data_IF_257050817005
#
_entry.id   IF_257050817005
#
_cell.length_a   1.000
_cell.length_b   1.000
_cell.length_c   1.000
_cell.angle_alpha   90.00
_cell.angle_beta   90.00
_cell.angle_gamma   90.00
#
_symmetry.space_group_name_H-M   'P 1'
#
loop_
_entity.id
_entity.type
_entity.pdbx_description
1 polymer ?
#
# COMPACT_ATOMS: atom_id res chain seq x y z
N UNK A 1 32.52 30.52 47.11
CA UNK A 1 32.82 29.10 47.37
C UNK A 1 32.08 27.94 46.27
N UNK A 2 32.47 27.67 44.58
CA UNK A 2 32.86 27.00 43.99
C UNK A 2 31.98 25.80 43.69
N UNK A 3 30.71 26.61 42.74
CA UNK A 3 29.80 25.83 41.98
C UNK A 3 30.73 24.39 40.96
N UNK A 4 30.25 23.68 40.78
CA UNK A 4 30.75 22.73 39.87
C UNK A 4 30.04 22.37 38.69
N UNK A 5 30.50 21.76 37.44
CA UNK A 5 29.31 22.36 36.29
C UNK A 5 28.84 20.74 36.22
N UNK A 6 27.54 20.64 35.97
CA UNK A 6 27.04 19.38 35.07
C UNK A 6 27.23 19.08 33.65
N UNK A 7 27.74 18.18 33.66
CA UNK A 7 28.13 16.99 32.61
C UNK A 7 27.40 16.39 31.87
N UNK A 8 26.96 17.08 30.69
CA UNK A 8 26.13 16.80 29.56
C UNK A 8 26.30 15.12 29.17
N UNK A 9 25.27 14.11 29.67
CA UNK A 9 25.20 12.76 29.30
C UNK A 9 24.56 13.17 27.49
N UNK A 10 25.83 12.41 27.16
CA UNK A 10 25.51 12.34 25.96
C UNK A 10 24.71 11.04 25.36
N UNK A 11 23.67 11.47 25.09
CA UNK A 11 22.55 10.28 24.71
C UNK A 11 23.29 9.68 23.28
N UNK A 12 23.24 7.79 23.20
CA UNK A 12 23.19 7.35 21.95
C UNK A 12 22.47 7.42 21.25
N UNK A 13 22.16 7.55 19.78
CA UNK A 13 21.30 7.98 19.17
C UNK A 13 21.07 6.18 18.79
N UNK A 14 20.20 6.08 19.32
CA UNK A 14 19.92 4.24 18.72
C UNK A 14 19.19 4.19 17.39
N UNK A 15 19.63 3.50 16.97
CA UNK A 15 19.71 3.73 15.28
C UNK A 15 18.27 2.79 15.44
N UNK A 16 17.05 2.83 15.32
CA UNK A 16 16.01 2.05 15.26
C UNK A 16 15.86 1.53 13.55
N UNK A 17 16.40 -0.01 13.53
CA UNK A 17 15.85 -0.42 12.79
C UNK A 17 14.58 -1.22 12.57
N UNK A 18 13.65 -0.12 12.33
CA UNK A 18 12.34 -0.37 12.42
C UNK A 18 11.71 -1.69 11.35
N UNK A 19 10.38 -1.77 11.55
CA UNK A 19 9.77 -2.70 10.70
C UNK A 19 9.05 -2.18 9.63
N UNK A 20 8.85 -0.94 10.02
CA UNK A 20 8.32 0.01 8.93
C UNK A 20 9.44 0.10 7.58
N UNK A 21 10.84 -0.60 7.30
CA UNK A 21 11.17 -0.76 6.22
C UNK A 21 11.16 -1.83 5.04
N UNK A 22 10.54 -3.00 6.06
CA UNK A 22 9.52 -4.10 5.14
C UNK A 22 8.57 -4.06 4.83
N UNK A 23 7.25 -3.54 5.14
CA UNK A 23 6.11 -2.88 4.87
C UNK A 23 6.08 -1.94 3.73
N UNK A 24 7.12 -1.30 4.15
CA UNK A 24 7.05 -0.23 2.69
C UNK A 24 8.40 -0.38 2.11
N UNK A 25 9.28 -1.35 1.73
CA UNK A 25 9.95 -1.92 0.74
C UNK A 25 9.62 -3.50 -0.24
N UNK A 26 8.59 -3.98 0.30
CA UNK A 26 8.05 -4.78 -0.67
C UNK A 26 7.06 -4.11 -1.35
N UNK A 27 6.58 -2.95 -0.85
CA UNK A 27 5.86 -2.30 -1.87
C UNK A 27 6.83 -1.58 -2.95
N UNK A 28 7.66 -0.98 -2.72
CA UNK A 28 8.81 -0.60 -3.24
C UNK A 28 9.95 -1.33 -3.65
N UNK A 29 9.89 -2.90 -3.73
CA UNK A 29 11.27 -3.39 -4.28
C UNK A 29 10.95 -4.10 -5.98
N UNK A 30 9.59 -3.53 -6.26
CA UNK A 30 8.77 -4.13 -7.37
C UNK A 30 9.30 -3.38 -8.76
N UNK A 31 10.27 -2.31 -8.67
CA UNK A 31 10.36 -1.59 -9.52
C UNK A 31 11.61 -1.46 -10.22
N UNK A 32 12.49 -1.92 -10.21
CA UNK A 32 14.29 -2.54 -10.87
C UNK A 32 14.04 -3.56 -11.61
N UNK A 33 13.32 -2.70 -13.39
CA UNK A 33 13.72 -3.37 -14.40
C UNK A 33 14.12 -2.47 -15.19
N UNK A 34 15.26 -2.38 -15.33
CA UNK A 34 16.37 -1.51 -15.90
C UNK A 34 15.75 -2.00 -17.61
N UNK A 35 15.11 -1.00 -18.35
CA UNK A 35 14.80 -1.63 -19.37
C UNK A 35 16.17 -1.16 -20.48
N UNK A 36 16.59 -1.91 -21.41
CA UNK A 36 17.89 -1.63 -22.35
C UNK A 36 17.12 -0.44 -23.21
N UNK A 37 17.87 0.38 -23.36
CA UNK A 37 17.93 1.73 -24.35
C UNK A 37 18.69 1.06 -25.87
N UNK A 38 17.43 0.80 -26.54
CA UNK A 38 17.49 0.59 -27.95
C UNK A 38 18.40 1.83 -28.53
N UNK A 39 19.54 2.00 -29.15
CA UNK A 39 20.37 2.88 -30.21
C UNK A 39 19.85 3.23 -31.86
N UNK A 40 18.88 4.74 -31.82
CA UNK A 40 18.62 4.42 -33.00
C UNK A 40 19.77 5.01 -33.39
N UNK A 41 19.71 5.57 -34.76
CA UNK A 41 21.26 6.19 -35.86
C UNK A 41 20.97 7.59 -36.06
N UNK A 42 21.57 8.16 -35.82
CA UNK A 42 22.25 9.79 -35.90
C UNK A 42 21.82 9.90 -37.78
N UNK A 43 21.24 10.27 -38.00
CA UNK A 43 21.19 11.27 -39.29
C UNK A 43 21.46 12.85 -39.37
N UNK A 44 22.61 13.39 -39.41
CA UNK A 44 22.59 14.75 -39.56
C UNK A 44 21.48 15.75 -40.32
N UNK A 45 21.30 16.88 -39.91
CA UNK A 45 21.12 18.27 -40.92
C UNK A 45 21.43 19.42 -40.21
N UNK A 46 21.79 20.14 -41.16
CA UNK A 46 22.74 21.27 -40.44
C UNK A 46 21.78 22.91 -39.83
N UNK A 47 22.30 23.52 -38.72
CA UNK A 47 22.13 25.01 -38.55
C UNK A 47 21.36 25.67 -39.67
N UNK A 48 20.76 26.34 -39.08
CA UNK A 48 20.71 27.79 -39.54
C UNK A 48 19.36 28.80 -38.13
N UNK A 49 19.87 29.32 -37.49
CA UNK A 49 19.68 30.57 -36.96
C UNK A 49 18.15 30.82 -35.69
N UNK A 50 18.76 30.70 -34.47
CA UNK A 50 17.54 31.72 -33.73
C UNK A 50 18.24 32.29 -32.72
N UNK A 51 18.49 33.96 -32.39
CA UNK A 51 18.21 34.56 -31.72
C UNK A 51 16.76 35.23 -31.33
N UNK A 52 15.85 34.70 -30.77
CA UNK A 52 15.03 35.23 -29.91
C UNK A 52 14.34 34.46 -28.81
N UNK A 53 14.67 33.64 -28.30
CA UNK A 53 13.43 32.90 -27.31
C UNK A 53 14.05 32.71 -25.81
N UNK A 54 14.62 33.60 -25.15
CA UNK A 54 15.66 33.60 -23.92
C UNK A 54 14.41 34.62 -22.86
N UNK A 55 13.31 35.07 -23.38
CA UNK A 55 12.32 35.74 -22.56
C UNK A 55 11.16 35.01 -21.78
N UNK A 56 10.74 34.18 -22.63
CA UNK A 56 9.23 33.66 -22.71
C UNK A 56 9.63 32.13 -21.36
N UNK A 57 11.03 31.87 -21.17
CA UNK A 57 11.16 30.54 -20.28
C UNK A 57 11.04 31.11 -18.67
N UNK A 58 11.33 31.96 -18.59
CA UNK A 58 11.54 32.73 -17.14
C UNK A 58 10.37 32.41 -16.57
N UNK A 59 9.01 33.30 -17.16
CA UNK A 59 8.06 33.60 -16.68
C UNK A 59 6.92 32.17 -16.63
N UNK A 60 7.05 31.17 -17.48
CA UNK A 60 6.51 29.95 -17.10
C UNK A 60 7.03 29.03 -15.67
N UNK A 61 8.04 29.67 -15.31
CA UNK A 61 9.05 28.98 -14.17
C UNK A 61 8.04 29.17 -12.68
N UNK A 62 7.64 30.31 -12.77
CA UNK A 62 6.95 31.02 -11.68
C UNK A 62 5.28 31.14 -11.87
N UNK A 63 4.50 30.54 -12.54
CA UNK A 63 3.05 30.25 -12.87
C UNK A 63 2.74 29.37 -12.32
N UNK A 64 3.31 27.79 -12.18
CA UNK A 64 2.80 26.98 -11.51
C UNK A 64 2.96 27.32 -9.71
N UNK A 65 3.69 27.72 -9.37
CA UNK A 65 3.55 28.05 -7.85
C UNK A 65 2.54 28.60 -7.04
N UNK A 66 2.67 29.71 -7.96
CA UNK A 66 0.95 30.89 -8.39
C UNK A 66 0.28 30.00 -8.59
N UNK A 67 -0.59 29.01 -9.23
CA UNK A 67 -1.38 28.33 -9.43
C UNK A 67 -1.59 27.62 -8.48
N UNK A 68 -0.60 27.15 -7.82
CA UNK A 68 -1.03 25.98 -6.97
C UNK A 68 -1.42 27.07 -5.56
N UNK A 69 -0.73 27.81 -5.25
CA UNK A 69 -0.96 28.98 -3.78
C UNK A 69 -2.48 29.27 -4.06
N UNK A 70 -2.76 29.63 -5.14
CA UNK A 70 -4.83 30.16 -5.33
C UNK A 70 -5.58 28.65 -5.39
N UNK A 71 -5.16 27.87 -5.19
CA UNK A 71 -5.87 26.55 -4.87
C UNK A 71 -6.67 26.65 -3.82
N UNK A 72 -8.00 27.05 -3.17
CA UNK A 72 -8.15 26.95 -2.00
C UNK A 72 -8.50 25.97 -1.20
N UNK A 73 -7.81 25.85 -0.30
CA UNK A 73 -7.46 24.61 0.68
C UNK A 73 -6.04 24.05 0.46
N UNK A 74 -5.13 24.24 -0.10
CA UNK A 74 -4.03 23.63 -0.71
C UNK A 74 -2.85 24.34 -0.30
N UNK A 75 -2.01 24.17 0.40
CA UNK A 75 -0.98 24.54 0.58
C UNK A 75 0.45 24.36 0.29
N UNK A 76 1.22 25.01 -0.08
CA UNK A 76 2.58 24.05 -0.76
C UNK A 76 3.41 24.48 0.92
N UNK A 77 3.92 23.69 1.22
CA UNK A 77 4.66 23.36 2.44
C UNK A 77 6.38 23.31 1.51
N UNK A 78 7.21 22.84 0.81
CA UNK A 78 8.28 22.80 0.39
C UNK A 78 8.18 22.43 -1.06
N UNK A 79 9.10 22.84 -2.33
CA UNK A 79 9.77 23.02 -3.19
C UNK A 79 11.12 22.43 -3.78
N UNK A 80 11.29 21.05 -3.73
CA UNK A 80 12.99 20.38 -4.25
C UNK A 80 12.72 20.15 -5.68
N UNK A 81 14.29 19.77 -6.15
CA UNK A 81 14.56 18.82 -7.31
C UNK A 81 13.83 17.95 -7.30
N UNK A 82 13.14 17.21 -7.86
CA UNK A 82 12.28 16.32 -7.90
C UNK A 82 14.00 14.84 -7.98
N UNK A 83 13.39 13.57 -7.44
CA UNK A 83 14.14 12.66 -7.76
C UNK A 83 14.14 12.02 -9.07
N UNK A 84 13.52 11.72 -9.99
CA UNK A 84 13.61 11.74 -10.82
C UNK A 84 14.05 12.53 -12.08
N UNK A 85 14.62 12.26 -13.16
CA UNK A 85 14.83 13.50 -13.90
C UNK A 85 13.95 14.21 -14.74
N UNK A 86 13.86 15.26 -14.37
CA UNK A 86 12.76 16.43 -15.19
C UNK A 86 11.67 16.69 -14.31
N UNK A 87 12.02 16.12 -13.24
CA UNK A 87 10.46 16.35 -12.49
C UNK A 87 10.94 17.45 -11.25
N UNK A 88 10.34 18.03 -10.53
CA UNK A 88 10.13 19.03 -9.65
C UNK A 88 9.33 18.41 -8.37
N UNK A 89 9.58 18.12 -7.07
CA UNK A 89 8.69 17.64 -6.27
C UNK A 89 8.46 19.01 -4.84
N UNK A 90 7.10 18.67 -5.32
CA UNK A 90 6.37 19.45 -3.87
C UNK A 90 5.60 18.67 -3.17
N UNK A 91 5.70 19.35 -1.70
CA UNK A 91 5.13 18.85 -0.57
C UNK A 91 4.01 19.79 -0.48
N UNK A 92 2.80 19.16 -0.37
CA UNK A 92 1.91 19.84 0.04
C UNK A 92 0.65 19.09 1.27
N UNK A 93 -0.69 19.92 1.46
CA UNK A 93 -1.42 19.94 2.21
C UNK A 93 -2.17 20.23 1.85
N UNK A 94 -3.40 19.96 1.92
CA UNK A 94 -4.73 19.84 1.84
C UNK A 94 -5.98 20.06 2.81
N UNK A 95 -6.74 20.85 3.04
CA UNK A 95 -7.85 20.75 4.07
C UNK A 95 -8.67 20.18 3.88
N UNK A 96 -9.13 19.61 4.29
CA UNK A 96 -10.47 18.10 4.05
C UNK A 96 -10.70 18.56 5.17
N UNK A 97 -12.26 18.26 5.48
CA UNK A 97 -13.41 18.01 6.68
C UNK A 97 -13.02 16.77 7.24
N UNK A 98 -13.22 16.27 8.34
CA UNK A 98 -13.55 15.41 8.76
C UNK A 98 -14.34 14.36 8.84
N UNK A 99 -15.72 15.05 8.41
CA UNK A 99 -17.35 14.48 8.22
C UNK A 99 -17.42 15.28 6.53
N UNK A 100 -17.14 14.23 5.63
CA UNK A 100 -17.55 14.73 4.24
C UNK A 100 -19.19 15.37 4.23
N UNK A 101 -20.14 14.78 5.00
CA UNK A 101 -21.70 14.19 5.34
C UNK A 101 -21.62 15.59 6.28
N UNK A 102 -20.49 16.77 6.83
CA UNK A 102 -20.85 17.71 8.15
C UNK A 102 -19.73 17.96 7.99
N UNK A 103 -19.58 18.82 6.79
CA UNK A 103 -18.38 19.73 6.64
C UNK A 103 -17.62 20.59 7.84
N UNK A 104 -18.67 21.25 7.84
CA UNK A 104 -18.72 22.52 9.15
C UNK A 104 -17.93 21.77 10.70
N UNK A 105 -18.05 20.22 10.58
CA UNK A 105 -17.88 19.51 12.30
C UNK A 105 -16.29 19.86 12.39
N UNK A 106 -15.35 20.12 11.58
CA UNK A 106 -14.01 20.46 11.76
C UNK A 106 -13.51 19.91 10.65
N UNK A 107 -12.25 19.79 10.52
CA UNK A 107 -11.14 19.90 9.46
C UNK A 107 -9.92 18.88 9.80
N UNK A 108 -9.16 18.44 8.98
CA UNK A 108 -7.68 17.90 9.60
C UNK A 108 -6.63 18.70 8.11
N UNK A 109 -5.44 18.57 8.31
CA UNK A 109 -4.30 18.75 6.90
C UNK A 109 -3.93 17.06 6.57
N UNK A 110 -4.39 17.28 5.13
CA UNK A 110 -4.32 15.92 4.47
C UNK A 110 -2.96 16.22 3.87
N UNK A 111 -1.69 15.04 3.89
CA UNK A 111 -0.84 15.44 3.11
C UNK A 111 -0.42 14.68 1.81
N UNK A 112 0.27 15.53 1.14
CA UNK A 112 0.07 15.39 -0.37
C UNK A 112 1.65 15.49 -0.65
N UNK A 113 2.10 14.71 -1.75
CA UNK A 113 3.19 15.20 -2.63
C UNK A 113 2.87 15.06 -4.42
N UNK A 114 3.34 16.48 -4.55
CA UNK A 114 3.24 16.53 -6.37
C UNK A 114 4.87 15.99 -6.82
N UNK A 115 5.20 15.25 -7.91
CA UNK A 115 6.09 15.40 -8.98
C UNK A 115 5.88 16.04 -10.15
N UNK A 116 5.98 17.12 -10.09
CA UNK A 116 5.71 18.06 -11.30
C UNK A 116 6.59 17.65 -12.17
N UNK A 117 6.06 17.34 -13.74
CA UNK A 117 6.46 17.41 -14.64
C UNK A 117 6.03 18.63 -16.08
N UNK A 118 5.03 18.26 -16.16
CA UNK A 118 4.32 19.64 -17.22
C UNK A 118 3.29 19.73 -16.77
N UNK A 119 2.29 21.10 -17.09
CA UNK A 119 0.99 21.35 -16.68
C UNK A 119 0.54 20.46 -18.03
N UNK A 120 1.27 20.30 -18.93
CA UNK A 120 0.58 20.19 -19.97
C UNK A 120 0.21 18.55 -20.49
N UNK A 121 0.98 17.92 -19.03
CA UNK A 121 0.88 16.25 -19.34
C UNK A 121 -0.35 15.83 -18.19
N UNK A 122 -0.70 14.50 -18.48
CA UNK A 122 -1.24 13.53 -17.63
C UNK A 122 -0.99 13.71 -15.96
N UNK A 123 -1.75 13.64 -15.21
CA UNK A 123 -1.74 13.50 -13.69
C UNK A 123 -2.31 11.82 -13.78
N UNK A 124 -1.45 11.52 -13.35
CA UNK A 124 -1.59 10.13 -12.05
C UNK A 124 -1.72 10.39 -10.47
N UNK A 125 -2.67 10.17 -10.58
CA UNK A 125 -3.07 9.69 -8.87
C UNK A 125 -3.16 8.34 -8.47
N UNK A 126 -1.70 9.14 -7.40
CA UNK A 126 -1.57 7.61 -6.78
C UNK A 126 -2.23 8.11 -5.20
N UNK A 127 -3.42 6.91 -5.57
CA UNK A 127 -3.82 6.69 -3.79
C UNK A 127 -2.77 5.27 -2.71
N UNK A 128 -2.00 6.31 -1.72
CA UNK A 128 -1.34 5.15 -1.42
C UNK A 128 -1.93 4.09 -0.09
N UNK A 129 -3.24 4.53 0.26
CA UNK A 129 -3.96 3.81 1.49
C UNK A 129 -3.46 3.35 2.25
N UNK A 130 -2.42 4.08 2.96
CA UNK A 130 -1.46 4.12 4.07
C UNK A 130 -0.74 5.39 4.49
N UNK A 131 -0.25 5.31 4.66
CA UNK A 131 0.98 6.56 4.97
C UNK A 131 1.79 7.09 4.06
N UNK A 132 2.43 7.85 3.91
CA UNK A 132 3.12 8.30 2.63
C UNK A 132 4.64 8.06 2.87
N UNK A 133 5.35 7.47 2.09
CA UNK A 133 7.20 7.80 2.90
C UNK A 133 7.34 8.67 2.62
N UNK A 134 8.58 9.17 2.96
CA UNK A 134 9.14 10.22 2.83
C UNK A 134 9.66 11.14 1.81
N UNK A 135 10.41 10.04 0.94
CA UNK A 135 10.80 9.70 -0.20
C UNK A 135 9.79 9.89 -1.10
N UNK A 136 9.96 10.41 -1.99
CA UNK A 136 9.06 10.60 -3.21
C UNK A 136 9.66 9.63 -4.11
N UNK A 137 8.37 8.50 -4.68
CA UNK A 137 8.41 7.26 -5.76
C UNK A 137 7.46 7.75 -6.63
N UNK A 138 7.91 7.35 -7.90
CA UNK A 138 6.90 7.45 -9.10
C UNK A 138 6.69 6.15 -9.49
N UNK A 139 4.91 5.87 -9.43
CA UNK A 139 4.72 4.79 -9.73
C UNK A 139 4.27 4.45 -10.82
N UNK A 140 4.52 2.46 -10.96
CA UNK A 140 4.58 2.55 -13.20
C UNK A 140 3.86 3.14 -13.73
N UNK A 141 2.36 3.37 -14.18
CA UNK A 141 2.07 4.05 -14.73
C UNK A 141 2.22 5.32 -15.23
N UNK A 142 3.22 6.50 -14.01
CA UNK A 142 3.91 7.14 -14.66
C UNK A 142 4.33 7.52 -15.65
N UNK A 143 5.62 6.58 -15.53
CA UNK A 143 6.70 6.78 -16.81
C UNK A 143 6.25 6.60 -17.87
N UNK A 144 5.32 5.96 -18.41
CA UNK A 144 4.62 5.31 -20.10
C UNK A 144 4.23 6.34 -20.30
N UNK A 145 3.30 7.47 -19.58
CA UNK A 145 3.29 8.54 -19.45
C UNK A 145 3.63 9.70 -19.33
N UNK A 146 4.85 9.56 -19.14
CA UNK A 146 5.91 10.88 -18.44
C UNK A 146 4.49 11.88 -17.78
N UNK A 147 4.01 11.14 -17.25
CA UNK A 147 3.03 11.95 -16.63
C UNK A 147 3.75 12.75 -15.35
N UNK A 148 2.84 14.04 -14.73
CA UNK A 148 2.73 13.98 -13.79
C UNK A 148 2.23 12.84 -12.80
N UNK A 149 2.64 13.16 -11.20
CA UNK A 149 2.72 12.47 -9.93
C UNK A 149 1.81 12.69 -8.69
N UNK A 150 0.26 12.93 -8.47
CA UNK A 150 -0.31 13.20 -6.96
C UNK A 150 -0.38 12.39 -6.24
N UNK A 151 0.68 12.42 -5.35
CA UNK A 151 0.06 11.06 -4.35
C UNK A 151 -0.27 11.81 -3.07
N UNK A 152 -1.46 10.97 -2.28
CA UNK A 152 -2.21 10.57 -1.28
C UNK A 152 -1.89 10.01 -0.08
N UNK A 153 -1.66 10.67 0.96
CA UNK A 153 -1.47 9.92 2.19
C UNK A 153 -3.02 9.52 2.50
N UNK A 154 -3.11 8.30 3.15
CA UNK A 154 -4.98 8.05 3.31
C UNK A 154 -4.78 8.87 4.64
N UNK A 155 -6.21 9.30 4.61
CA UNK A 155 -6.94 9.45 6.57
C UNK A 155 -6.50 9.06 7.15
N UNK A 156 -6.05 8.67 8.56
CA UNK A 156 -6.12 8.39 9.58
C UNK A 156 -4.72 7.93 9.39
N UNK A 157 -3.53 7.98 8.91
CA UNK A 157 -2.24 7.61 8.43
C UNK A 157 -1.45 9.29 8.92
N UNK A 158 0.18 8.92 8.93
CA UNK A 158 1.17 9.31 8.70
C UNK A 158 0.79 10.73 9.64
N UNK A 159 0.93 12.47 8.83
CA UNK A 159 0.87 13.47 8.87
C UNK A 159 -0.96 13.56 9.09
N UNK A 160 -1.74 12.72 8.19
CA UNK A 160 -2.85 13.08 7.84
C UNK A 160 -4.35 12.59 9.01
N UNK A 161 -3.79 13.13 9.98
CA UNK A 161 -4.67 13.01 11.28
C UNK A 161 -5.32 13.70 11.42
N UNK A 162 -7.03 13.44 11.82
CA UNK A 162 -7.83 14.78 12.01
C UNK A 162 -7.56 15.00 13.99
N UNK A 163 -7.63 16.36 14.63
CA UNK A 163 -6.78 16.02 16.05
C UNK A 163 -7.72 15.17 16.82
N UNK A 164 -9.61 15.24 16.73
CA UNK A 164 -10.12 14.34 17.03
C UNK A 164 -10.69 13.21 16.34
N UNK A 165 -9.94 12.09 16.62
CA UNK A 165 -10.27 10.79 16.09
C UNK A 165 -11.79 9.95 16.10
N UNK A 166 -12.55 10.51 15.59
CA UNK A 166 -13.97 9.68 15.44
C UNK A 166 -13.08 8.84 14.70
N UNK A 167 -12.93 7.58 15.11
CA UNK A 167 -13.25 6.40 13.78
C UNK A 167 -14.04 5.98 13.00
N UNK A 168 -15.57 6.85 13.46
CA UNK A 168 -16.49 5.78 12.42
C UNK A 168 -16.91 7.07 10.96
N UNK A 169 -15.45 8.06 10.82
CA UNK A 169 -15.20 9.03 9.81
C UNK A 169 -13.70 8.01 8.56
N UNK A 170 -13.40 6.85 9.21
CA UNK A 170 -12.66 6.20 8.91
C UNK A 170 -13.52 4.88 8.02
N UNK A 171 -14.12 5.47 7.03
CA UNK A 171 -14.95 4.42 6.24
C UNK A 171 -14.60 4.93 4.67
N UNK A 172 -14.65 4.04 3.58
CA UNK A 172 -14.25 3.91 2.64
C UNK A 172 -15.33 5.04 1.17
N UNK A 173 -15.96 5.70 1.46
CA UNK A 173 -16.75 7.04 0.89
C UNK A 173 -16.23 8.23 1.77
N UNK A 174 -15.63 8.31 3.00
CA UNK A 174 -15.29 9.43 3.24
C UNK A 174 -13.46 9.53 2.50
N UNK A 175 -13.15 8.13 2.46
CA UNK A 175 -11.50 8.30 1.64
C UNK A 175 -11.74 8.87 0.13
N UNK A 176 -12.50 8.54 -0.24
CA UNK A 176 -13.46 8.36 -2.13
C UNK A 176 -13.47 10.43 -1.73
N UNK A 177 -14.33 10.58 -0.94
CA UNK A 177 -14.49 11.99 -1.23
C UNK A 177 -13.11 13.28 -0.39
N UNK A 178 -12.10 12.56 0.32
CA UNK A 178 -11.20 12.98 0.18
C UNK A 178 -10.78 12.77 -0.92
N UNK A 179 -10.15 11.98 -2.08
CA UNK A 179 -9.91 12.26 -3.18
C UNK A 179 -10.43 12.96 -4.96
N UNK A 180 -11.48 12.57 -4.18
CA UNK A 180 -12.70 13.31 -4.87
C UNK A 180 -12.36 15.06 -4.61
N UNK A 181 -12.47 15.85 -3.39
CA UNK A 181 -12.15 16.86 -3.28
C UNK A 181 -10.61 17.97 -3.78
N UNK A 182 -9.80 16.69 -3.34
CA UNK A 182 -8.44 16.94 -4.17
C UNK A 182 -8.22 17.47 -5.62
N UNK A 183 -9.06 16.36 -6.30
CA UNK A 183 -9.40 16.29 -7.93
C UNK A 183 -10.21 17.39 -8.63
N UNK A 184 -11.02 17.73 -7.61
CA UNK A 184 -12.28 18.77 -8.36
C UNK A 184 -11.00 19.96 -7.89
N UNK A 185 -10.05 20.38 -6.78
CA UNK A 185 -9.12 21.34 -6.63
C UNK A 185 -8.25 21.64 -7.78
N UNK A 186 -7.72 20.72 -8.32
CA UNK A 186 -6.40 20.50 -8.86
C UNK A 186 -6.76 20.13 -10.44
N UNK A 187 -7.82 20.16 -10.57
CA UNK A 187 -8.42 20.31 -12.30
C UNK A 187 -8.21 21.28 -12.63
N UNK A 188 -8.76 22.70 -12.00
CA UNK A 188 -8.43 23.80 -12.70
C UNK A 188 -6.58 24.21 -12.88
N UNK A 189 -5.62 23.44 -12.35
CA UNK A 189 -4.55 23.71 -12.72
C UNK A 189 -3.58 22.69 -13.65
N UNK A 190 -4.28 21.36 -13.79
CA UNK A 190 -3.71 20.42 -14.33
C UNK A 190 -5.38 19.81 -15.20
N UNK A 191 -5.46 20.39 -16.83
CA UNK A 191 -6.77 20.06 -17.41
C UNK A 191 -6.71 18.62 -18.26
N UNK A 192 -5.48 18.40 -18.09
CA UNK A 192 -5.19 16.71 -19.04
C UNK A 192 -5.39 15.52 -18.43
N UNK A 193 -5.42 14.41 -19.01
CA UNK A 193 -6.19 13.43 -18.19
C UNK A 193 -5.55 12.79 -16.80
N UNK A 194 -6.60 12.17 -16.14
CA UNK A 194 -6.31 11.98 -14.85
C UNK A 194 -6.61 10.09 -14.97
N UNK A 195 -5.47 9.46 -14.47
CA UNK A 195 -5.41 8.10 -13.82
C UNK A 195 -5.39 7.90 -12.75
N UNK A 196 -6.09 6.97 -12.58
CA UNK A 196 -6.07 6.90 -10.55
C UNK A 196 -5.43 5.26 -10.84
N UNK A 197 -4.46 5.22 -9.73
CA UNK A 197 -3.74 4.28 -9.22
C UNK A 197 -3.31 3.97 -7.78
N UNK A 198 -3.12 2.83 -7.69
CA UNK A 198 -3.14 2.12 -6.12
C UNK A 198 -2.64 0.32 -6.42
N UNK A 199 -1.75 0.08 -5.04
CA UNK A 199 -1.74 -1.54 -5.01
C UNK A 199 -2.29 -1.92 -3.28
N UNK A 200 -2.75 -2.57 -3.57
CA UNK A 200 -3.31 -3.29 -2.65
C UNK A 200 -4.41 -2.63 -1.82
N UNK A 201 -4.54 -2.18 -0.64
CA UNK A 201 -5.40 -1.33 0.00
C UNK A 201 -5.35 0.04 -0.82
N UNK A 202 -4.53 0.85 -1.21
CA UNK A 202 -4.19 1.71 -2.05
C UNK A 202 -4.80 1.26 -3.69
N UNK A 203 -5.20 0.30 -3.62
CA UNK A 203 -5.39 -0.07 -5.19
C UNK A 203 -7.12 -0.40 -5.07
N UNK A 204 -7.21 -0.55 -3.52
CA UNK A 204 -8.72 -0.92 -3.31
C UNK A 204 -9.33 0.79 -3.12
N UNK A 205 -8.33 1.68 -2.91
CA UNK A 205 -9.03 3.18 -2.51
C UNK A 205 -9.41 3.59 -3.90
N UNK A 206 -8.33 3.27 -4.65
CA UNK A 206 -8.60 3.77 -6.12
C UNK A 206 -9.75 3.26 -6.91
N UNK A 207 -10.26 2.12 -6.42
CA UNK A 207 -11.52 1.23 -6.64
C UNK A 207 -12.32 1.81 -6.30
N UNK A 208 -12.16 2.56 -4.93
CA UNK A 208 -13.86 2.96 -4.13
C UNK A 208 -13.76 4.67 -4.72
N UNK A 209 -12.98 5.15 -5.29
CA UNK A 209 -13.04 6.73 -5.82
C UNK A 209 -13.57 6.51 -6.80
N UNK A 210 -13.31 5.56 -7.98
CA UNK A 210 -14.50 5.55 -9.13
C UNK A 210 -15.08 5.13 -8.61
N UNK A 211 -15.45 3.94 -7.97
CA UNK A 211 -17.03 3.90 -7.64
C UNK A 211 -17.88 5.33 -7.40
N UNK A 212 -17.68 6.12 -6.30
CA UNK A 212 -18.09 6.97 -5.58
C UNK A 212 -17.95 8.28 -6.72
N UNK A 213 -17.02 8.46 -7.84
CA UNK A 213 -16.58 9.60 -8.22
C UNK A 213 -16.46 9.60 -9.30
N UNK A 214 -17.17 8.73 -10.55
CA UNK A 214 -16.54 7.99 -11.93
C UNK A 214 -16.66 9.14 -12.55
N UNK A 215 -16.80 10.24 -12.60
CA UNK A 215 -16.38 11.59 -13.55
C UNK A 215 -14.76 11.97 -13.17
N UNK A 216 -14.30 11.76 -12.40
CA UNK A 216 -13.07 12.28 -11.98
C UNK A 216 -11.68 11.87 -12.75
N UNK A 217 -11.71 10.63 -12.80
CA UNK A 217 -10.49 9.72 -13.32
C UNK A 217 -11.22 9.17 -14.84
N UNK A 218 -10.21 9.33 -15.86
CA UNK A 218 -10.69 8.53 -17.13
C UNK A 218 -9.67 7.50 -17.04
N UNK A 219 -9.60 6.67 -16.44
CA UNK A 219 -9.19 5.16 -15.60
C UNK A 219 -8.37 5.13 -14.86
N UNK A 220 -8.37 3.94 -14.53
CA UNK A 220 -7.92 3.31 -12.81
C UNK A 220 -7.00 2.12 -13.10
N UNK A 221 -5.69 1.94 -12.74
CA UNK A 221 -4.91 0.89 -12.65
C UNK A 221 -4.65 0.56 -11.49
N UNK A 222 -5.72 -0.77 -10.93
CA UNK A 222 -5.54 -1.41 -9.38
C UNK A 222 -4.75 -2.10 -9.21
N UNK A 223 -3.51 -2.54 -8.68
CA UNK A 223 -2.58 -3.43 -8.18
C UNK A 223 -2.83 -4.50 -7.47
N UNK A 224 -3.32 -5.55 -7.26
CA UNK A 224 -3.18 -6.84 -6.38
C UNK A 224 -4.31 -6.21 -5.25
N UNK A 225 -5.26 -5.57 -5.75
CA UNK A 225 -6.17 -5.12 -5.23
C UNK A 225 -7.53 -6.51 -4.46
N UNK A 226 -7.45 -6.66 -3.34
CA UNK A 226 -8.11 -7.84 -3.03
C UNK A 226 -9.54 -6.95 -3.25
N UNK A 227 -10.63 -8.22 -3.50
CA UNK A 227 -11.89 -7.85 -3.53
C UNK A 227 -12.61 -8.99 -2.31
N UNK A 228 -12.99 -8.96 -0.73
CA UNK A 228 -13.77 -9.30 0.41
C UNK A 228 -14.78 -8.88 0.29
N UNK A 229 -15.66 -9.36 -0.89
CA UNK A 229 -17.35 -8.85 -0.60
C UNK A 229 -18.45 -9.96 0.30
N UNK A 230 -17.77 -10.88 0.11
CA UNK A 230 -18.32 -12.00 1.15
C UNK A 230 -17.31 -12.68 2.17
N UNK A 231 -17.23 -12.12 3.17
CA UNK A 231 -16.16 -12.04 4.38
C UNK A 231 -16.45 -13.79 5.12
N UNK A 232 -17.40 -14.13 4.44
CA UNK A 232 -17.59 -15.46 5.12
C UNK A 232 -17.09 -16.57 4.11
N UNK A 233 -16.91 -15.98 3.39
CA UNK A 233 -16.76 -17.52 2.06
C UNK A 233 -14.81 -16.82 1.69
N UNK A 234 -14.42 -17.84 2.64
CA UNK A 234 -12.57 -17.95 2.42
C UNK A 234 -12.52 -19.32 1.93
N UNK A 235 -13.09 -19.82 0.53
CA UNK A 235 -12.83 -20.83 0.22
C UNK A 235 -11.72 -21.10 -0.47
N UNK A 236 -11.39 -19.60 -1.74
CA UNK A 236 -10.52 -19.21 -2.55
C UNK A 236 -9.09 -19.08 -2.18
N UNK A 237 -9.32 -18.68 -0.77
CA UNK A 237 -8.05 -18.73 -0.26
C UNK A 237 -7.43 -19.75 0.63
N UNK A 238 -8.26 -20.89 0.89
CA UNK A 238 -8.07 -22.40 1.11
C UNK A 238 -7.37 -22.82 -0.17
N UNK A 239 -7.90 -23.09 -1.22
CA UNK A 239 -7.80 -23.20 -2.68
C UNK A 239 -6.37 -22.49 -3.25
N UNK A 240 -6.21 -21.43 -2.59
CA UNK A 240 -4.91 -20.88 -2.94
C UNK A 240 -3.86 -21.65 -2.08
N UNK A 241 -3.53 -21.55 -0.76
CA UNK A 241 -2.91 -22.11 -0.30
C UNK A 241 -2.47 -23.92 -0.13
N UNK A 242 -3.65 -24.38 -0.47
CA UNK A 242 -3.52 -25.63 -1.31
C UNK A 242 -2.64 -25.89 -2.54
N UNK A 243 -2.50 -25.23 -3.19
CA UNK A 243 -2.27 -24.97 -4.73
C UNK A 243 -1.02 -24.12 -5.48
N UNK A 244 -0.53 -23.20 -4.72
CA UNK A 244 0.20 -22.32 -4.69
C UNK A 244 1.86 -23.08 -4.13
N UNK A 245 2.32 -22.16 -5.52
CA UNK A 245 4.22 -22.85 -5.34
C UNK A 245 4.18 -24.72 -5.75
N UNK A 246 5.31 -24.92 -4.96
CA UNK A 246 5.29 -26.73 -5.28
C UNK A 246 5.24 -27.13 -3.99
N UNK A 247 4.48 -28.57 -4.04
CA UNK A 247 4.13 -29.36 -3.39
C UNK A 247 5.63 -29.35 -1.88
N UNK A 248 6.40 -29.31 -2.22
CA UNK A 248 7.47 -29.08 -0.98
C UNK A 248 7.69 -28.16 0.07
N UNK A 249 7.07 -27.01 -0.95
CA UNK A 249 7.09 -25.65 -0.51
C UNK A 249 6.12 -25.52 0.35
N UNK A 250 4.82 -25.73 0.32
CA UNK A 250 4.08 -25.96 1.05
C UNK A 250 4.06 -26.96 2.12
N UNK A 251 4.57 -28.08 2.08
CA UNK A 251 4.68 -28.75 2.99
C UNK A 251 6.12 -28.22 4.12
N UNK A 252 6.95 -28.00 3.67
CA UNK A 252 7.85 -27.09 4.47
C UNK A 252 7.35 -25.53 5.41
N UNK A 253 6.08 -24.98 4.69
CA UNK A 253 5.50 -23.97 5.20
C UNK A 253 4.68 -24.03 6.24
N UNK A 254 4.16 -25.60 6.24
CA UNK A 254 3.32 -26.33 7.08
C UNK A 254 4.35 -26.83 8.46
N UNK A 255 5.59 -27.54 8.00
CA UNK A 255 6.27 -27.69 8.89
C UNK A 255 6.58 -26.92 10.20
N UNK A 256 7.07 -26.08 9.35
CA UNK A 256 7.95 -24.66 10.62
C UNK A 256 6.97 -23.98 10.67
N UNK A 257 5.42 -23.98 10.66
CA UNK A 257 4.56 -23.68 11.32
C UNK A 257 3.95 -24.44 12.99
N UNK A 258 4.18 -25.96 12.16
CA UNK A 258 4.05 -26.59 13.43
C UNK A 258 5.10 -27.25 14.27
N UNK A 259 6.04 -26.49 13.74
CA UNK A 259 7.33 -26.94 14.56
C UNK A 259 7.44 -25.73 15.26
N UNK A 260 7.10 -24.20 15.34
CA UNK A 260 6.96 -23.21 15.92
C UNK A 260 6.47 -23.46 17.19
N UNK A 261 4.52 -24.21 16.66
CA UNK A 261 3.82 -23.91 17.94
C UNK A 261 3.98 -25.20 18.68
N UNK A 262 4.56 -26.00 18.40
CA UNK A 262 5.57 -27.18 19.23
C UNK A 262 6.33 -27.11 20.30
N UNK A 263 6.78 -26.14 20.02
CA UNK A 263 8.46 -25.64 20.61
C UNK A 263 7.78 -24.43 21.77
N UNK A 264 6.48 -24.12 21.23
CA UNK A 264 5.98 -23.00 22.17
C UNK A 264 6.56 -22.21 23.66
N UNK A 265 6.95 -23.53 24.02
CA UNK A 265 7.45 -23.34 25.90
C UNK A 265 8.83 -22.95 25.49
N UNK A 266 9.66 -22.91 24.51
CA UNK A 266 11.01 -22.23 24.30
C UNK A 266 10.97 -21.09 23.21
N UNK A 267 10.11 -20.67 22.58
CA UNK A 267 9.93 -19.88 21.71
C UNK A 267 9.35 -18.66 22.18
N UNK A 268 8.35 -18.68 23.02
CA UNK A 268 7.61 -17.39 23.49
C UNK A 268 8.54 -16.58 24.38
N UNK A 269 9.12 -17.80 25.37
CA UNK A 269 10.26 -17.08 26.20
C UNK A 269 11.01 -15.87 25.46
N UNK A 270 11.56 -16.61 24.61
CA UNK A 270 12.66 -15.70 23.80
C UNK A 270 12.08 -14.40 22.87
N UNK A 271 10.55 -14.41 22.28
CA UNK A 271 9.90 -13.39 22.09
C UNK A 271 9.82 -11.98 23.28
N UNK A 272 9.59 -12.82 24.69
CA UNK A 272 9.22 -11.51 25.38
C UNK A 272 10.38 -11.06 26.23
N UNK A 273 11.52 -11.74 26.02
CA UNK A 273 13.07 -11.25 26.63
C UNK A 273 13.46 -10.64 25.03
N UNK A 274 13.22 -10.71 23.81
CA UNK A 274 13.67 -9.68 22.89
C UNK A 274 12.46 -8.33 23.29
N UNK A 275 11.50 -8.48 23.45
CA UNK A 275 10.61 -7.61 23.66
C UNK A 275 10.74 -6.55 24.67
N UNK A 276 11.39 -7.36 25.69
CA UNK A 276 11.73 -6.56 27.13
C UNK A 276 12.96 -5.74 26.60
N UNK A 277 13.80 -6.34 26.17
CA UNK A 277 15.38 -5.75 25.65
C UNK A 277 14.96 -4.68 24.40
N UNK A 278 13.83 -4.45 23.94
CA UNK A 278 13.57 -3.52 22.56
C UNK A 278 12.85 -2.50 23.36
N UNK A 279 11.62 -2.93 24.44
CA UNK A 279 10.77 -1.80 25.02
C UNK A 279 9.55 -1.93 24.18
N UNK A 280 9.21 -3.53 24.08
CA UNK A 280 7.60 -3.71 23.27
C UNK A 280 6.93 -4.16 24.20
N UNK A 281 5.37 -3.92 23.79
CA UNK A 281 4.44 -4.17 24.88
C UNK A 281 3.09 -5.02 23.90
N UNK A 282 2.42 -5.81 24.80
CA UNK A 282 1.68 -6.89 23.81
C UNK A 282 0.17 -6.27 24.57
N UNK A 283 -0.21 -5.20 25.54
CA UNK A 283 -1.38 -5.64 26.44
C UNK A 283 -2.23 -4.77 25.76
N UNK A 284 -2.22 -3.59 25.33
CA UNK A 284 -3.13 -2.55 24.42
C UNK A 284 -3.81 -3.69 23.65
N UNK A 285 -3.31 -4.28 22.85
CA UNK A 285 -4.19 -4.63 21.42
C UNK A 285 -4.18 -6.31 22.08
N UNK A 286 -3.02 -7.21 21.36
CA UNK A 286 -3.40 -8.49 21.03
C UNK A 286 -3.20 -9.62 22.38
N UNK A 287 -2.87 -8.26 23.57
CA UNK A 287 -3.53 -9.01 24.93
C UNK A 287 -1.28 -9.34 25.36
N UNK A 288 -1.04 -10.57 24.73
CA UNK A 288 -0.23 -11.08 25.67
C UNK A 288 1.12 -11.78 24.44
N UNK A 289 2.58 -11.88 25.00
CA UNK A 289 3.09 -12.10 23.56
C UNK A 289 3.11 -13.40 23.41
N UNK A 290 2.30 -15.00 24.08
CA UNK A 290 2.04 -16.29 23.96
C UNK A 290 1.16 -15.76 22.40
N UNK A 291 -0.32 -14.77 22.36
CA UNK A 291 -1.14 -14.79 21.62
C UNK A 291 -0.25 -14.06 20.22
N UNK A 292 0.45 -13.06 20.75
CA UNK A 292 1.21 -12.47 19.20
C UNK A 292 2.09 -13.33 18.94
N UNK A 293 2.80 -14.74 19.43
CA UNK A 293 3.81 -15.28 18.74
C UNK A 293 2.63 -16.51 17.94
N UNK A 294 1.88 -16.59 18.14
CA UNK A 294 0.55 -17.60 17.58
C UNK A 294 0.31 -17.06 16.41
N UNK A 295 -0.04 -15.75 16.63
CA UNK A 295 -0.29 -15.03 14.99
C UNK A 295 0.72 -14.54 14.32
N UNK A 296 1.69 -14.43 14.35
CA UNK A 296 2.97 -14.04 13.90
C UNK A 296 3.51 -15.64 12.85
N UNK A 297 3.13 -17.05 14.23
CA UNK A 297 2.92 -18.11 13.08
C UNK A 297 1.88 -18.45 12.05
N UNK A 298 1.00 -18.29 12.61
CA UNK A 298 -0.21 -18.19 11.65
C UNK A 298 -0.24 -17.57 10.24
N UNK A 299 0.00 -16.38 10.37
CA UNK A 299 0.27 -15.57 9.26
C UNK A 299 1.55 -15.80 8.21
N UNK A 300 2.67 -16.35 9.50
CA UNK A 300 3.91 -16.43 8.25
C UNK A 300 3.58 -17.09 7.20
N UNK A 301 2.72 -18.14 6.84
CA UNK A 301 2.39 -18.82 5.32
C UNK A 301 2.24 -17.63 4.42
N UNK A 302 1.26 -16.43 4.57
CA UNK A 302 0.63 -15.95 4.39
C UNK A 302 1.75 -14.34 3.84
N UNK A 303 2.38 -13.81 4.86
CA UNK A 303 3.17 -13.20 4.96
C UNK A 303 4.37 -13.61 3.42
N UNK A 304 5.03 -14.57 3.38
CA UNK A 304 5.96 -15.86 2.73
C UNK A 304 5.39 -15.34 1.16
N UNK A 305 4.11 -16.12 0.90
CA UNK A 305 3.78 -16.04 -0.66
C UNK A 305 3.59 -14.05 -0.91
N UNK A 306 2.92 -13.31 0.13
CA UNK A 306 2.87 -11.79 0.38
C UNK A 306 3.65 -10.72 -0.34
N UNK A 307 5.18 -11.81 -0.04
CA UNK A 307 6.28 -10.40 0.15
C UNK A 307 7.92 -11.50 -0.83
N UNK A 308 7.64 -12.93 -0.57
CA UNK A 308 9.30 -13.74 -0.94
C UNK A 308 8.69 -14.21 -2.16
N UNK A 309 9.90 -15.20 -2.40
CA UNK A 309 9.46 -16.02 -3.64
C UNK A 309 10.04 -17.79 -3.47
N UNK A 310 9.21 -18.37 -4.54
CA UNK A 310 8.75 -19.91 -4.83
C UNK A 310 11.07 -20.33 -4.83
N UNK A 311 11.57 -20.07 -4.90
CA UNK A 311 13.38 -20.35 -4.97
C UNK A 311 13.65 -19.98 -3.20
N UNK A 312 12.79 -18.76 -2.63
CA UNK A 312 13.01 -18.71 -0.86
C UNK A 312 12.80 -20.42 -0.13
N UNK A 313 12.10 -20.85 -0.52
CA UNK A 313 11.26 -21.94 0.01
C UNK A 313 12.57 -22.65 0.65
N UNK A 314 13.55 -22.91 -0.16
CA UNK A 314 14.58 -23.54 0.59
C UNK A 314 15.75 -23.59 1.93
N UNK A 315 15.39 -22.11 2.07
CA UNK A 315 15.22 -21.46 3.63
C UNK A 315 14.61 -22.05 4.53
N UNK A 316 13.82 -22.63 4.02
CA UNK A 316 12.70 -22.79 5.49
C UNK A 316 12.88 -23.91 6.07
N UNK A 317 13.11 -23.51 7.73
CA UNK A 317 13.70 -24.40 8.98
C UNK A 317 12.56 -25.77 8.46
N UNK A 318 13.39 -26.96 8.52
CA UNK A 318 12.95 -28.80 8.70
C UNK A 318 12.57 -28.74 10.57
N UNK A 319 12.03 -29.87 10.46
CA UNK A 319 11.24 -30.85 11.81
C UNK A 319 12.62 -30.71 12.55
N UNK A 320 14.03 -30.98 11.86
CA UNK A 320 15.34 -31.08 12.85
C UNK A 320 15.67 -29.52 13.36
N UNK A 321 15.63 -28.79 12.43
CA UNK A 321 16.02 -27.36 13.02
C UNK A 321 15.85 -26.99 14.46
N UNK A 322 16.98 -26.00 14.89
CA UNK A 322 16.82 -25.30 16.33
C UNK A 322 15.75 -24.21 16.63
N UNK A 323 15.46 -24.17 17.75
CA UNK A 323 14.99 -23.50 18.04
C UNK A 323 15.49 -21.86 17.40
N UNK A 324 16.19 -21.79 17.89
CA UNK A 324 16.99 -20.39 17.26
C UNK A 324 17.03 -20.30 15.54
N UNK A 325 16.60 -21.55 14.85
CA UNK A 325 16.64 -20.83 13.52
C UNK A 325 15.57 -20.84 12.77
N UNK A 326 14.47 -21.78 13.64
CA UNK A 326 12.73 -21.65 13.58
C UNK A 326 12.54 -20.08 13.84
N UNK A 327 12.77 -19.66 15.14
CA UNK A 327 12.63 -18.02 16.07
C UNK A 327 13.38 -17.16 14.66
N UNK A 328 14.41 -17.32 14.24
CA UNK A 328 15.34 -16.17 13.23
C UNK A 328 14.53 -16.21 11.79
N UNK A 329 13.85 -17.46 11.26
CA UNK A 329 13.42 -18.08 10.24
C UNK A 329 11.91 -17.53 10.64
N UNK A 330 10.79 -17.20 11.53
CA UNK A 330 9.49 -16.28 11.80
C UNK A 330 10.01 -14.91 11.40
N UNK A 331 10.48 -14.54 12.32
CA UNK A 331 11.14 -12.94 12.69
C UNK A 331 11.40 -12.51 11.42
N UNK A 332 12.56 -13.36 10.20
CA UNK A 332 12.61 -12.79 8.83
C UNK A 332 11.27 -12.74 8.23
N UNK A 333 10.31 -13.49 8.24
CA UNK A 333 9.36 -13.22 7.26
C UNK A 333 7.97 -12.80 7.82
N UNK A 334 8.13 -12.71 9.33
CA UNK A 334 6.97 -11.99 9.54
C UNK A 334 6.89 -10.38 10.34
N UNK A 335 8.02 -10.81 10.88
CA UNK A 335 8.89 -9.72 12.43
C UNK A 335 7.64 -9.65 13.29
N UNK A 336 8.66 -10.05 14.79
CA UNK A 336 8.10 -9.87 15.77
C UNK A 336 7.65 -9.17 16.66
N UNK A 337 7.79 -7.91 15.94
CA UNK A 337 7.64 -6.39 16.15
C UNK A 337 6.22 -6.51 15.95
N UNK A 338 5.46 -6.83 14.62
CA UNK A 338 4.88 -6.59 14.03
C UNK A 338 2.92 -6.61 15.09
N UNK A 339 3.18 -7.51 15.75
CA UNK A 339 2.10 -8.00 16.48
C UNK A 339 2.14 -7.67 18.15
N UNK A 340 2.83 -6.53 18.20
CA UNK A 340 3.25 -5.96 19.50
C UNK A 340 2.57 -4.60 19.37
N UNK A 341 2.29 -3.69 20.91
CA UNK A 341 1.24 -2.51 20.72
C UNK A 341 2.09 -1.54 19.93
N UNK A 342 3.32 -1.45 19.96
CA UNK A 342 4.16 -0.84 18.92
C UNK A 342 4.04 -0.78 17.23
N UNK A 343 4.36 -2.02 17.27
CA UNK A 343 4.41 -2.46 15.21
C UNK A 343 2.87 -2.10 15.29
N UNK A 344 2.17 -2.40 16.31
CA UNK A 344 0.23 -2.38 15.26
C UNK A 344 -0.19 -0.92 15.37
N UNK A 345 0.88 0.26 16.15
CA UNK A 345 -0.32 2.00 16.13
C UNK A 345 -0.05 2.15 14.98
N UNK A 346 1.22 2.14 13.57
CA UNK A 346 1.21 2.51 12.57
C UNK A 346 -0.13 2.18 11.56
N UNK A 347 -0.71 1.02 11.90
CA UNK A 347 -2.05 0.19 11.35
C UNK A 347 -3.02 -0.02 11.78
N UNK A 348 -2.94 0.74 12.71
CA UNK A 348 -4.26 0.88 14.00
C UNK A 348 -5.46 1.08 12.75
N UNK A 349 -5.31 2.31 11.66
CA UNK A 349 -6.62 2.04 10.73
C UNK A 349 -7.07 0.97 9.73
N UNK A 350 -6.29 0.95 9.73
CA UNK A 350 -5.94 -0.36 8.41
C UNK A 350 -6.64 -1.61 8.66
N UNK A 351 -6.28 -2.22 10.40
CA UNK A 351 -7.03 -3.05 11.28
C UNK A 351 -8.33 -2.57 11.53
N UNK A 352 -8.60 -1.61 11.72
CA UNK A 352 -10.01 -1.14 12.13
C UNK A 352 -11.28 -0.90 10.59
N UNK A 353 -10.52 -0.63 9.78
CA UNK A 353 -11.26 -0.98 8.58
C UNK A 353 -11.79 -2.07 7.95
N UNK A 354 -10.19 -3.00 7.99
CA UNK A 354 -10.74 -4.73 7.68
C UNK A 354 -11.53 -5.02 8.52
N UNK A 355 -11.70 -4.59 10.28
CA UNK A 355 -12.62 -5.12 11.09
C UNK A 355 -13.83 -5.00 10.78
N UNK A 356 -13.98 -3.81 9.89
CA UNK A 356 -15.54 -2.96 9.88
C UNK A 356 -16.19 -2.93 8.34
N UNK A 357 -15.40 -2.86 7.45
CA UNK A 357 -15.65 -2.51 6.04
C UNK A 357 -15.19 -3.69 4.75
N UNK A 358 -13.71 -3.72 5.33
CA UNK A 358 -12.77 -4.23 3.87
C UNK A 358 -12.90 -5.85 4.18
N UNK A 359 -13.06 -6.47 5.21
CA UNK A 359 -13.03 -8.13 5.23
C UNK A 359 -11.67 -8.31 5.44
N UNK A 360 -10.98 -9.68 5.94
CA UNK A 360 -10.98 -10.46 6.20
C UNK A 360 -10.17 -11.91 5.81
N UNK A 361 -9.43 -12.44 4.60
CA UNK A 361 -9.36 -14.17 5.03
C UNK A 361 -9.46 -14.30 6.24
N UNK A 362 -10.40 -15.62 6.47
CA UNK A 362 -10.33 -16.47 7.64
C UNK A 362 -9.85 -17.94 6.94
N UNK A 363 -8.50 -18.51 7.16
CA UNK A 363 -8.01 -19.77 7.02
C UNK A 363 -8.47 -20.36 8.35
N UNK A 364 -8.54 -21.42 7.87
CA UNK A 364 -9.06 -22.72 9.24
C UNK A 364 -7.69 -23.28 9.67
N UNK A 365 -6.19 -23.16 9.39
CA UNK A 365 -5.65 -23.94 9.49
C UNK A 365 -5.25 -24.75 10.12
N UNK A 366 -6.25 -25.94 9.28
CA UNK A 366 -6.36 -27.62 9.65
C UNK A 366 -5.26 -28.47 9.82
N UNK A 367 -4.20 -27.83 9.31
CA UNK A 367 -3.13 -28.63 9.55
C UNK A 367 -2.34 -28.44 11.00
N UNK A 368 -2.92 -27.23 11.82
CA UNK A 368 -2.34 -27.07 12.75
C UNK A 368 -3.12 -27.53 14.33
N UNK A 369 -4.54 -28.49 13.67
CA UNK A 369 -5.32 -28.79 14.93
C UNK A 369 -4.60 -29.27 15.62
N UNK A 370 -5.04 -28.94 17.46
CA UNK A 370 -4.76 -29.42 18.24
C UNK A 370 -3.25 -28.61 18.85
N UNK A 371 -2.89 -27.70 17.93
CA UNK A 371 -1.21 -26.90 18.06
C UNK A 371 -1.75 -25.47 18.96
N UNK A 372 -2.50 -24.91 18.15
CA UNK A 372 -3.50 -23.81 18.27
C UNK A 372 -4.39 -23.67 20.23
N UNK A 373 -3.84 -22.20 20.51
CA UNK A 373 -4.58 -22.24 21.66
C UNK A 373 -5.87 -21.31 21.96
N UNK A 374 -5.86 -20.13 20.51
CA UNK A 374 -6.93 -18.78 20.47
C UNK A 374 -7.54 -19.14 19.47
N UNK A 375 -8.54 -19.61 19.40
CA UNK A 375 -9.84 -20.03 18.62
C UNK A 375 -10.13 -18.17 18.17
N UNK A 376 -9.97 -18.10 16.65
CA UNK A 376 -10.85 -16.94 16.46
C UNK A 376 -9.51 -15.62 16.38
N UNK A 377 -8.08 -16.24 16.52
CA UNK A 377 -7.29 -14.93 16.87
C UNK A 377 -6.69 -14.62 15.92
N UNK A 378 -6.53 -15.25 14.58
CA UNK A 378 -6.41 -14.74 12.97
C UNK A 378 -7.59 -13.82 12.26
N UNK A 379 -7.84 -12.96 13.19
CA UNK A 379 -9.20 -12.06 12.65
C UNK A 379 -8.42 -10.38 13.51
N UNK A 380 -8.91 -9.22 12.22
CA UNK A 380 -8.31 -8.10 12.72
C UNK A 380 -8.82 -7.53 14.14
N UNK A 381 -10.01 -7.63 14.69
CA UNK A 381 -10.44 -7.24 16.08
C UNK A 381 -9.29 -7.86 17.06
N UNK A 382 -8.87 -8.97 16.55
CA UNK A 382 -7.47 -9.57 17.73
C UNK A 382 -6.44 -8.38 18.22
N UNK A 383 -6.51 -7.53 17.01
CA UNK A 383 -5.08 -6.50 16.75
C UNK A 383 -5.53 -5.27 17.40
N UNK A 384 -6.74 -4.90 17.41
CA UNK A 384 -7.31 -3.63 18.06
C UNK A 384 -7.52 -3.51 19.58
N UNK A 385 -7.28 -2.64 19.84
CA UNK A 385 -7.78 -1.85 21.20
C UNK A 385 -9.55 -2.72 21.58
N UNK A 386 -9.89 -2.44 22.52
CA UNK A 386 -10.72 -2.95 22.84
C UNK A 386 -12.07 -1.99 22.60
N UNK A 387 -11.67 -0.85 22.74
CA UNK A 387 -12.67 0.27 22.22
C UNK A 387 -12.82 0.43 20.76
N UNK A 388 -11.93 0.02 20.19
CA UNK A 388 -11.98 0.01 18.04
C UNK A 388 -12.59 -0.99 17.86
N UNK A 389 -12.60 -2.20 19.05
CA UNK A 389 -13.19 -3.60 18.10
C UNK A 389 -15.01 -3.64 17.82
N UNK A 390 -15.11 -3.57 16.75
CA UNK A 390 -16.48 -3.46 15.74
C UNK A 390 -17.12 -4.62 15.10
N UNK A 391 -18.58 -4.65 15.06
CA UNK A 391 -18.86 -5.80 14.47
C UNK A 391 -18.83 -5.09 12.96
N UNK A 392 -18.57 -6.04 11.78
CA UNK A 392 -18.22 -6.40 10.39
C UNK A 392 -19.74 -5.99 9.88
N UNK A 393 -19.23 -5.02 8.54
CA UNK A 393 -20.53 -4.91 7.67
C UNK A 393 -20.07 -4.35 6.26
N UNK A 394 -20.08 -5.71 5.70
CA UNK A 394 -20.08 -6.24 3.92
C UNK A 394 -20.74 -4.98 3.23
N UNK A 395 -21.68 -4.40 3.54
CA UNK A 395 -22.54 -3.95 2.68
C UNK A 395 -21.73 -3.05 1.69
N UNK A 396 -20.70 -2.40 1.98
CA UNK A 396 -19.94 -1.49 1.27
C UNK A 396 -19.14 -2.08 0.50
N UNK A 397 -18.51 -3.28 0.74
CA UNK A 397 -17.89 -3.90 -0.17
C UNK A 397 -18.63 -4.54 -1.20
N UNK A 398 -20.09 -5.25 -0.57
CA UNK A 398 -20.61 -5.72 -1.58
C UNK A 398 -21.31 -4.28 -3.12
N UNK A 399 -21.75 -3.58 -2.44
CA UNK A 399 -21.86 -2.30 -3.55
C UNK A 399 -20.64 -2.07 -4.20
N UNK A 400 -19.32 -1.96 -3.36
CA UNK A 400 -18.29 -1.70 -4.76
C UNK A 400 -17.89 -2.97 -5.64
N UNK A 401 -17.88 -4.04 -5.18
CA UNK A 401 -18.45 -5.22 -6.00
C UNK A 401 -19.38 -5.67 -7.07
N UNK A 402 -20.57 -5.25 -6.92
CA UNK A 402 -21.61 -5.31 -7.78
C UNK A 402 -21.33 -4.13 -8.45
N UNK A 403 -21.01 -3.13 -8.27
CA UNK A 403 -20.94 -1.88 -9.34
C UNK A 403 -19.69 -2.45 -10.14
N UNK A 404 -18.62 -3.06 -9.60
CA UNK A 404 -17.20 -3.09 -10.90
C UNK A 404 -18.02 -3.78 -11.34
N UNK A 405 -18.87 -5.20 -10.80
CA UNK A 405 -19.07 -6.33 -11.94
C UNK A 405 -19.97 -5.69 -12.93
N UNK A 406 -21.44 -4.65 -12.90
CA UNK A 406 -22.02 -4.10 -13.51
C UNK A 406 -21.85 -3.22 -14.38
N UNK A 407 -21.12 -2.11 -13.69
CA UNK A 407 -21.50 -0.70 -14.42
C UNK A 407 -19.79 -0.33 -14.30
N UNK A 408 -19.03 -0.62 -14.00
CA UNK A 408 -17.57 -0.13 -14.06
C UNK A 408 -17.25 0.27 -15.87
N UNK A 409 -16.09 0.76 -15.97
CA UNK A 409 -15.80 0.97 -16.99
C UNK A 409 -14.01 1.80 -16.95
N UNK A 410 -12.74 1.56 -18.10
CA UNK A 410 -11.74 1.89 -18.14
C UNK A 410 -10.66 1.49 -16.52
N UNK A 411 -11.29 0.40 -16.14
CA UNK A 411 -10.34 -0.34 -14.95
C UNK A 411 -9.49 -1.22 -15.89
N UNK A 412 -8.59 -0.94 -15.29
CA UNK A 412 -7.28 -1.81 -15.50
C UNK A 412 -7.31 -2.80 -13.35
N UNK A 413 -7.11 -4.07 -14.20
CA UNK A 413 -6.57 -4.76 -12.32
C UNK A 413 -5.25 -5.87 -12.57
N UNK A 414 -4.27 -5.35 -12.17
CA UNK A 414 -3.41 -6.30 -12.29
C UNK A 414 -2.94 -7.30 -10.95
N UNK A 415 -2.80 -8.64 -11.10
CA UNK A 415 -3.05 -9.65 -10.24
C UNK A 415 -1.65 -10.08 -10.00
N UNK A 416 -0.86 -10.83 -9.14
CA UNK A 416 -0.35 -11.70 -8.64
C UNK A 416 -0.40 -13.23 -8.67
N UNK A 417 -0.26 -14.19 -8.85
CA UNK A 417 -0.63 -15.64 -9.55
C UNK A 417 0.39 -16.60 -8.64
N UNK A 418 0.73 -15.72 -7.61
CA UNK A 418 1.43 -16.40 -5.72
C UNK A 418 1.14 -15.43 -5.01
N UNK A 419 0.55 -14.14 -4.95
CA UNK A 419 -0.04 -13.22 -4.53
C UNK A 419 -1.30 -14.05 -3.39
N UNK A 420 -1.15 -13.94 -1.91
CA UNK A 420 -2.77 -14.45 -1.26
C UNK A 420 -3.69 -13.64 -1.29
N UNK A 421 -3.45 -12.34 -1.71
CA UNK A 421 -4.31 -11.27 -1.41
C UNK A 421 -4.80 -11.23 -2.98
N UNK A 422 -4.43 -11.74 -3.85
CA UNK A 422 -4.96 -11.83 -5.58
C UNK A 422 -5.47 -13.11 -5.71
N UNK A 423 -5.94 -13.49 -4.81
CA UNK A 423 -6.53 -14.94 -4.42
C UNK A 423 -8.47 -14.56 -4.84
N UNK A 424 -8.46 -13.83 -4.25
CA UNK A 424 -9.98 -12.79 -4.53
C UNK A 424 -9.63 -11.70 -5.01
N UNK A 425 -10.61 -11.63 -6.40
CA UNK A 425 -10.02 -10.68 -6.95
C UNK A 425 -11.75 -9.67 -7.66
N UNK A 426 -11.48 -8.58 -7.86
CA UNK A 426 -12.95 -7.84 -8.65
C UNK A 426 -12.62 -8.63 -10.20
N UNK A 427 -13.56 -8.48 -10.19
CA UNK A 427 -14.43 -9.65 -11.82
C UNK A 427 -15.07 -8.62 -12.49
N UNK A 428 -14.56 -7.01 -12.91
CA UNK A 428 -15.33 -6.16 -13.96
C UNK A 428 -15.97 -7.25 -14.97
N UNK A 429 -17.29 -6.63 -15.54
CA UNK A 429 -18.08 -7.16 -16.69
C UNK A 429 -18.09 -6.07 -17.63
N UNK A 430 -18.13 -4.47 -16.43
CA UNK A 430 -18.07 -3.57 -17.51
C UNK A 430 -17.33 -3.12 -19.30
N UNK A 431 -17.54 -1.64 -19.64
CA UNK A 431 -16.43 -1.87 -21.10
C UNK A 431 -15.57 -1.19 -20.82
N UNK A 432 -14.98 -1.81 -21.34
CA UNK A 432 -12.97 -1.47 -21.70
C UNK A 432 -12.06 -1.44 -19.80
N UNK A 433 -12.77 -2.44 -19.58
CA UNK A 433 -12.21 -3.27 -18.63
C UNK A 433 -11.21 -4.27 -18.75
N UNK A 434 -10.52 -4.49 -17.66
CA UNK A 434 -8.74 -5.70 -17.95
C UNK A 434 -8.79 -6.12 -17.01
N UNK A 435 -8.24 -7.60 -16.81
CA UNK A 435 -7.74 -7.90 -15.64
C UNK A 435 -6.69 -9.05 -16.18
N UNK A 436 -5.31 -8.67 -15.75
CA UNK A 436 -4.18 -9.37 -15.77
C UNK A 436 -3.65 -10.16 -14.83
N UNK A 437 -3.36 -10.93 -15.07
CA UNK A 437 -2.42 -11.87 -13.71
C UNK A 437 -0.63 -12.25 -14.35
N UNK A 438 -0.02 -11.69 -13.25
CA UNK A 438 1.49 -11.97 -13.51
C UNK A 438 1.73 -13.51 -12.85
N UNK A 439 1.93 -14.78 -14.02
CA UNK A 439 1.59 -16.22 -13.29
C UNK A 439 2.77 -16.34 -12.19
N UNK A 440 3.91 -15.67 -12.23
CA UNK A 440 4.86 -15.81 -10.85
C UNK A 440 5.55 -15.13 -10.04
N UNK A 441 4.65 -13.60 -9.85
CA UNK A 441 4.76 -12.73 -9.11
C UNK A 441 3.83 -12.56 -8.10
N UNK A 442 4.18 -12.18 -6.98
CA UNK A 442 3.73 -11.98 -5.75
C UNK A 442 2.76 -10.85 -5.38
N UNK A 443 2.70 -10.24 -4.25
CA UNK A 443 2.06 -8.58 -4.02
C UNK A 443 3.06 -7.87 -4.64
N UNK A 444 3.76 -7.89 -4.92
CA UNK A 444 4.80 -6.50 -5.65
C UNK A 444 4.16 -7.20 -7.22
N UNK A 445 2.86 -7.62 -7.98
CA UNK A 445 2.86 -7.80 -9.31
C UNK A 445 2.35 -6.56 -9.87
N UNK A 446 3.21 -6.17 -11.36
CA UNK A 446 3.04 -5.14 -11.87
C UNK A 446 2.74 -5.11 -13.39
N UNK A 447 2.78 -4.19 -13.98
CA UNK A 447 2.55 -4.62 -15.80
C UNK A 447 4.22 -4.75 -16.17
N UNK A 448 4.76 -4.52 -16.01
CA UNK A 448 6.47 -4.72 -16.22
C UNK A 448 6.52 -6.48 -15.85
N UNK A 449 5.71 -7.51 -15.14
CA UNK A 449 5.32 -8.56 -14.97
C UNK A 449 4.96 -9.82 -15.71
N UNK A 450 3.99 -8.68 -16.47
CA UNK A 450 3.13 -9.73 -17.08
C UNK A 450 3.62 -10.11 -18.81
N UNK A 451 2.75 -11.11 -19.61
CA UNK A 451 3.49 -11.58 -20.42
C UNK A 451 4.04 -9.98 -21.43
N UNK A 452 4.55 -10.71 -22.23
CA UNK A 452 4.93 -9.61 -23.41
C UNK A 452 3.46 -9.15 -24.47
N UNK A 453 2.62 -10.34 -24.95
CA UNK A 453 1.25 -9.60 -25.05
C UNK A 453 0.60 -8.65 -24.58
N UNK A 454 0.32 -9.53 -22.94
CA UNK A 454 -0.47 -8.74 -21.82
C UNK A 454 0.11 -7.09 -21.48
N UNK A 455 1.38 -6.87 -21.37
CA UNK A 455 2.29 -5.86 -21.15
C UNK A 455 2.18 -4.72 -22.62
N UNK A 456 2.00 -5.09 -23.44
CA UNK A 456 1.24 -4.24 -24.54
C UNK A 456 0.41 -3.58 -24.49
N UNK A 457 -0.76 -4.96 -24.26
CA UNK A 457 -2.33 -4.55 -24.14
C UNK A 457 -2.70 -3.49 -23.28
N UNK A 458 -2.01 -4.20 -21.76
CA UNK A 458 -2.16 -2.62 -20.91
C UNK A 458 -1.99 -1.51 -21.34
N UNK A 459 0.02 -1.36 -22.18
CA UNK A 459 0.65 -0.16 -21.86
C UNK A 459 -0.50 0.36 -22.81
N UNK A 460 -0.77 0.31 -24.12
CA UNK A 460 -1.49 0.59 -25.26
C UNK A 460 -3.32 1.20 -24.04
N UNK A 461 -3.78 0.23 -23.87
CA UNK A 461 -4.89 1.00 -23.01
C UNK A 461 -4.81 2.03 -21.70
N UNK A 462 -3.75 1.78 -21.52
CA UNK A 462 -3.16 3.02 -19.94
C UNK A 462 -2.72 4.33 -21.10
N UNK A 463 -2.19 4.34 -22.35
CA UNK A 463 -2.14 5.24 -22.95
C UNK A 463 -2.99 6.18 -23.83
N UNK A 464 -3.97 5.06 -24.19
CA UNK A 464 -5.17 5.65 -24.75
C UNK A 464 -6.40 6.21 -24.00
N UNK A 465 -6.03 6.08 -22.44
CA UNK A 465 -6.89 6.56 -21.32
C UNK A 465 -6.56 7.98 -20.94
N UNK A 466 -5.13 7.80 -20.89
CA UNK A 466 -4.15 9.11 -20.99
C UNK A 466 -4.72 10.07 -22.03
N UNK A 467 -5.26 9.91 -23.29
CA UNK A 467 -5.09 10.83 -23.94
C UNK A 467 -3.79 10.94 -25.10
N UNK A 468 -2.87 10.25 -24.81
CA UNK A 468 -1.79 9.97 -25.59
C UNK A 468 -1.64 9.22 -26.86
N UNK A 469 -1.17 9.77 -28.05
CA UNK A 469 -0.70 8.97 -29.37
C UNK A 469 0.04 8.06 -29.36
#
# INVERSE_FOLDING_TARGET
MAGRPYTRLKNPVRRTRGPLALFSAALASSLLVAVPAAAAPATGARTVLAKSEASTAGIAKDDLLARLRAVPGLRVVSVKKGQAKGYKDYTLTFTQPVDHRNPRGGTFQQRLTLSHRSVDRPVVLYTSGYFMPEKVRLQEPTYPLDANQLSVEHRFFGASLPKRKDWAKLDIWQEASDEHAIVEALKQVYGGAWIGTGASKGGMTAVYHHRFYPGDLDGVVAYVAPDDAVNADDRVYERFFATVGTPSCRAALRTVQREALKRRKSLVPRLTAMARREGLTFRRTIGTADRSFEMSVLDSAWTFWQYFRQQDCKGIPGEKASDAAIFRWVDKIQTWELYTDQGIEPYLPYYYQAATQLGWASLSFAHLKGLTRYPGLYQPNSVLPASLRSRFDGRAMRDVDAWVTRQASRMMFVYGGRDPWSAERFTPKGTDCHVFVAPRANHGASIGHLSSRDYAEATDTLRRWAQLT
#
